data_IF_873767480375
#
_entry.id   IF_873767480375
#
_cell.length_a   1.000
_cell.length_b   1.000
_cell.length_c   1.000
_cell.angle_alpha   90.00
_cell.angle_beta   90.00
_cell.angle_gamma   90.00
#
_symmetry.space_group_name_H-M   'P 1'
#
loop_
_entity.id
_entity.type
_entity.pdbx_description
1 polymer ?
#
# COMPACT_ATOMS: atom_id res chain seq x y z
N UNK A 1 -6.06 -1.87 47.18
CA UNK A 1 -4.80 -1.35 46.82
C UNK A 1 -4.19 -2.27 45.85
N UNK A 2 -3.42 -1.71 44.77
CA UNK A 2 -2.38 -2.34 44.07
C UNK A 2 -3.03 -3.53 43.25
N UNK A 3 -3.66 -2.89 42.06
CA UNK A 3 -3.74 -3.00 40.76
C UNK A 3 -2.54 -3.09 40.27
N UNK A 4 -1.85 -4.28 39.62
CA UNK A 4 -0.96 -3.49 38.22
C UNK A 4 -1.04 -5.45 37.53
N UNK A 5 -1.84 -5.54 36.80
CA UNK A 5 -1.95 -5.35 35.20
C UNK A 5 -0.66 -6.52 34.63
N UNK A 6 -1.66 -7.44 34.92
CA UNK A 6 -1.19 -8.83 33.77
C UNK A 6 -1.30 -8.15 32.07
N UNK A 7 0.05 -8.24 31.66
CA UNK A 7 0.09 -7.39 29.94
C UNK A 7 -0.51 -8.77 29.31
N UNK A 8 -1.51 -8.35 28.36
CA UNK A 8 -2.06 -8.48 27.46
C UNK A 8 -1.47 -8.46 26.18
N UNK A 9 -0.79 -9.43 26.18
CA UNK A 9 -0.56 -10.01 24.90
C UNK A 9 -1.07 -10.58 23.74
N UNK A 10 -1.64 -9.30 23.64
CA UNK A 10 -2.76 -9.73 22.24
C UNK A 10 -1.65 -9.96 21.16
N UNK A 11 -1.51 -11.23 21.16
CA UNK A 11 -0.80 -11.70 19.73
C UNK A 11 -1.99 -12.44 19.06
N UNK A 12 -2.57 -11.28 17.92
CA UNK A 12 -3.60 -11.93 17.21
C UNK A 12 -3.10 -13.13 16.22
N UNK A 13 -3.25 -14.44 16.84
CA UNK A 13 -3.19 -14.97 15.38
C UNK A 13 -3.92 -15.24 14.64
N UNK A 14 -3.59 -14.45 13.14
CA UNK A 14 -4.37 -14.57 12.17
C UNK A 14 -4.78 -16.12 11.72
N UNK A 15 -6.24 -16.33 12.03
CA UNK A 15 -6.38 -17.70 11.66
C UNK A 15 -6.17 -17.91 9.93
N UNK A 16 -5.21 -18.93 9.73
CA UNK A 16 -5.19 -19.02 8.35
C UNK A 16 -6.02 -19.94 8.11
N UNK A 17 -6.85 -19.79 7.13
CA UNK A 17 -7.41 -20.39 5.90
C UNK A 17 -7.05 -20.99 4.83
N UNK A 18 -7.06 -22.25 4.55
CA UNK A 18 -6.76 -22.44 3.05
C UNK A 18 -7.62 -22.72 2.66
N UNK A 19 -8.03 -22.25 1.43
CA UNK A 19 -9.40 -22.66 0.10
C UNK A 19 -8.62 -23.57 -1.13
N UNK A 20 -8.62 -24.54 -1.56
CA UNK A 20 -8.37 -25.31 -2.25
C UNK A 20 -9.61 -24.65 -3.76
N UNK A 21 -8.74 -24.24 -4.79
CA UNK A 21 -9.84 -23.75 -5.82
C UNK A 21 -9.05 -24.49 -7.16
N UNK A 22 -9.99 -24.43 -7.80
CA UNK A 22 -9.30 -25.25 -9.27
C UNK A 22 -9.15 -23.71 -10.38
N UNK A 23 -8.15 -23.74 -11.33
CA UNK A 23 -7.92 -22.51 -11.83
C UNK A 23 -8.72 -22.89 -13.27
N UNK A 24 -9.42 -21.95 -13.60
CA UNK A 24 -10.05 -22.65 -14.75
C UNK A 24 -9.45 -22.32 -16.12
N UNK A 25 -10.13 -22.79 -17.56
CA UNK A 25 -9.28 -23.11 -18.64
C UNK A 25 -8.49 -21.87 -18.93
N UNK A 26 -9.01 -20.53 -18.71
CA UNK A 26 -8.11 -19.64 -19.35
C UNK A 26 -6.83 -18.89 -18.39
N UNK A 27 -6.63 -19.94 -17.07
CA UNK A 27 -5.79 -19.38 -16.25
C UNK A 27 -6.22 -18.32 -14.83
N UNK A 28 -7.34 -18.30 -14.84
CA UNK A 28 -8.24 -17.55 -13.77
C UNK A 28 -8.47 -18.01 -12.27
N UNK A 29 -8.39 -17.26 -11.41
CA UNK A 29 -8.52 -17.53 -10.00
C UNK A 29 -9.45 -16.82 -9.54
N UNK A 30 -10.58 -17.57 -9.17
CA UNK A 30 -11.54 -16.95 -8.41
C UNK A 30 -11.10 -16.43 -6.40
N UNK A 31 -11.11 -14.87 -6.61
CA UNK A 31 -11.03 -14.54 -5.03
C UNK A 31 -12.42 -14.89 -4.50
N UNK A 32 -11.99 -15.24 -2.89
CA UNK A 32 -13.08 -15.57 -2.12
C UNK A 32 -13.90 -14.35 -1.77
N UNK A 33 -15.27 -14.58 -1.99
CA UNK A 33 -16.48 -13.24 -1.25
C UNK A 33 -15.72 -12.58 -0.16
N UNK A 34 -15.59 -12.99 0.77
CA UNK A 34 -15.70 -12.05 2.23
C UNK A 34 -14.64 -11.53 2.17
N UNK A 35 -13.01 -11.81 1.18
CA UNK A 35 -12.33 -11.46 1.42
C UNK A 35 -12.15 -10.36 0.34
N UNK A 36 -12.52 -10.56 -0.91
CA UNK A 36 -12.99 -9.39 -1.71
C UNK A 36 -13.63 -8.21 -0.87
N UNK A 37 -15.00 -8.37 -0.37
CA UNK A 37 -16.08 -7.46 0.27
C UNK A 37 -14.61 -6.79 1.92
N UNK A 38 -13.72 -7.41 2.44
CA UNK A 38 -13.13 -6.78 3.30
C UNK A 38 -12.27 -6.09 3.01
N UNK A 39 -11.86 -6.74 2.05
CA UNK A 39 -9.83 -6.03 1.37
C UNK A 39 -9.68 -5.17 0.51
N UNK A 40 -10.86 -5.77 -0.53
CA UNK A 40 -10.59 -5.31 -1.97
C UNK A 40 -11.62 -4.25 -2.33
N UNK A 41 -10.71 -2.60 -1.87
CA UNK A 41 -11.73 -1.77 -2.22
C UNK A 41 -11.93 -0.48 -3.74
N UNK A 42 -11.28 -1.71 -4.44
CA UNK A 42 -10.80 -1.20 -6.31
C UNK A 42 -10.92 -2.78 -6.91
N UNK A 43 -11.34 -2.83 -8.35
CA UNK A 43 -10.73 -4.01 -9.36
C UNK A 43 -9.33 -4.45 -9.55
N UNK A 44 -8.51 -3.53 -8.66
CA UNK A 44 -6.96 -3.97 -9.07
C UNK A 44 -6.33 -5.01 -7.73
N UNK A 45 -5.45 -5.30 -7.78
CA UNK A 45 -4.69 -6.26 -7.15
C UNK A 45 -3.11 -6.11 -7.59
N UNK A 46 -2.03 -6.24 -6.68
CA UNK A 46 -0.95 -6.44 -7.32
C UNK A 46 -0.56 -8.49 -6.69
N UNK A 47 -0.49 -8.54 -7.63
CA UNK A 47 0.55 -10.08 -7.59
C UNK A 47 2.16 -10.32 -7.16
N UNK A 48 2.49 -10.93 -6.15
CA UNK A 48 4.02 -10.65 -6.50
C UNK A 48 4.46 -12.10 -5.83
N UNK A 49 5.27 -12.48 -7.11
CA UNK A 49 5.85 -13.97 -7.67
C UNK A 49 6.82 -14.32 -6.70
N UNK A 50 7.11 -15.67 -6.00
CA UNK A 50 8.16 -15.93 -4.96
C UNK A 50 8.26 -17.31 -5.19
N UNK A 51 8.49 -17.79 -6.68
CA UNK A 51 8.96 -18.91 -7.00
C UNK A 51 7.58 -19.75 -7.17
N UNK A 52 7.23 -20.88 -6.35
CA UNK A 52 5.76 -21.36 -6.12
C UNK A 52 4.65 -20.55 -6.04
N UNK A 53 5.03 -19.38 -5.32
CA UNK A 53 4.35 -18.69 -4.27
C UNK A 53 4.14 -18.40 -5.08
N UNK A 54 2.59 -17.69 -5.03
CA UNK A 54 1.91 -16.17 -5.15
C UNK A 54 1.58 -15.24 -4.12
N UNK A 55 1.61 -14.05 -3.91
CA UNK A 55 1.68 -13.03 -2.73
C UNK A 55 0.09 -12.60 -3.68
N UNK A 56 -1.05 -12.50 -2.89
CA UNK A 56 -1.77 -11.28 -4.03
C UNK A 56 -2.96 -10.65 -2.96
N UNK A 57 -2.53 -9.21 -2.78
CA UNK A 57 -2.69 -7.90 -2.15
C UNK A 57 -3.63 -7.24 -2.67
N UNK A 58 -4.21 -6.33 -2.39
CA UNK A 58 -5.51 -5.61 -2.78
C UNK A 58 -4.48 -4.68 -3.34
N UNK A 59 -4.80 -3.78 -4.30
CA UNK A 59 -3.73 -2.65 -4.65
C UNK A 59 -4.92 -1.06 -3.87
N UNK A 60 -4.43 -1.17 -2.92
CA UNK A 60 -4.72 0.45 -3.07
C UNK A 60 -3.82 1.92 -3.63
N UNK A 61 -4.92 2.53 -4.55
CA UNK A 61 -3.91 3.84 -4.86
C UNK A 61 -3.15 4.56 -3.75
N UNK A 62 -2.26 4.60 -3.66
CA UNK A 62 -2.05 6.10 -2.82
C UNK A 62 -2.08 6.80 -3.92
N UNK A 63 -3.06 7.68 -2.84
CA UNK A 63 -3.13 9.22 -2.93
C UNK A 63 -1.80 10.10 -2.67
N UNK A 64 -1.45 10.60 -3.53
CA UNK A 64 0.13 11.07 -3.68
C UNK A 64 -0.17 12.51 -3.24
N UNK A 65 -1.89 12.85 -3.48
CA UNK A 65 -1.57 14.70 -2.90
C UNK A 65 -1.49 14.44 -1.42
N UNK A 66 -1.62 13.85 -0.83
CA UNK A 66 -1.26 13.72 0.59
C UNK A 66 0.16 14.15 0.88
N UNK A 67 1.10 13.64 -0.16
CA UNK A 67 2.75 14.70 -0.03
C UNK A 67 3.07 15.82 -0.30
N UNK A 68 1.93 16.87 -1.60
CA UNK A 68 1.60 17.95 -1.98
C UNK A 68 2.50 18.72 -0.93
N UNK A 69 1.92 18.68 0.12
CA UNK A 69 2.20 19.82 1.11
C UNK A 69 3.12 19.20 2.02
N UNK A 70 3.82 18.20 1.94
CA UNK A 70 5.18 17.64 2.73
C UNK A 70 6.22 18.31 2.04
N UNK A 71 6.06 19.05 1.18
CA UNK A 71 7.50 19.38 0.68
C UNK A 71 7.25 21.19 0.33
N UNK A 72 7.89 21.97 0.76
CA UNK A 72 7.90 23.26 1.28
C UNK A 72 9.51 23.77 0.68
N UNK A 73 9.86 24.55 -0.38
CA UNK A 73 10.83 25.07 -0.52
C UNK A 73 10.25 27.04 -1.22
N UNK A 74 11.49 27.63 -0.40
CA UNK A 74 11.44 28.52 -0.32
C UNK A 74 12.00 29.34 -1.88
N UNK A 75 11.77 29.41 -2.97
CA UNK A 75 12.00 29.31 -4.09
C UNK A 75 11.85 31.06 -4.44
N UNK A 76 13.20 31.25 -4.77
CA UNK A 76 13.37 33.02 -5.36
C UNK A 76 13.24 33.39 -6.69
N UNK A 77 13.47 31.87 -7.21
CA UNK A 77 13.26 32.52 -8.78
C UNK A 77 11.86 32.50 -9.63
N UNK A 78 11.76 33.46 -10.56
CA UNK A 78 10.31 33.50 -11.36
C UNK A 78 9.69 31.75 -11.89
N UNK A 79 8.60 31.22 -11.40
CA UNK A 79 8.19 30.06 -11.50
C UNK A 79 7.82 29.75 -13.09
N UNK A 80 7.79 30.64 -13.56
CA UNK A 80 7.52 30.48 -15.21
C UNK A 80 9.00 30.57 -15.84
N UNK A 81 10.06 31.02 -15.09
CA UNK A 81 11.62 30.44 -15.67
C UNK A 81 11.75 28.73 -15.13
N UNK A 82 11.57 27.94 -15.64
CA UNK A 82 11.73 26.55 -15.23
C UNK A 82 13.22 26.00 -14.85
N UNK A 83 14.02 26.93 -15.80
CA UNK A 83 15.34 26.38 -16.03
C UNK A 83 16.15 27.15 -14.40
N UNK A 84 16.02 28.04 -14.33
CA UNK A 84 15.97 29.08 -13.11
C UNK A 84 15.76 28.41 -11.78
N UNK A 85 14.61 28.11 -11.69
CA UNK A 85 13.72 27.16 -10.94
C UNK A 85 14.49 25.99 -10.49
N UNK A 86 14.45 25.17 -11.80
CA UNK A 86 15.14 23.86 -11.46
C UNK A 86 16.77 24.09 -11.32
N UNK A 87 17.80 24.93 -11.32
CA UNK A 87 18.98 25.47 -10.69
C UNK A 87 19.00 25.82 -9.41
N UNK A 88 18.01 26.11 -8.67
CA UNK A 88 17.83 26.94 -7.40
C UNK A 88 17.60 25.83 -6.64
N UNK A 89 16.22 24.57 -7.06
CA UNK A 89 16.46 23.55 -6.33
C UNK A 89 17.21 22.25 -6.56
N UNK A 90 18.45 22.59 -7.39
CA UNK A 90 19.81 21.30 -7.14
C UNK A 90 20.57 22.11 -6.01
N UNK A 91 20.46 23.63 -5.88
CA UNK A 91 21.70 24.00 -4.89
C UNK A 91 21.31 23.59 -3.19
N UNK A 92 19.97 23.92 -3.16
CA UNK A 92 18.94 23.90 -2.08
C UNK A 92 19.25 22.42 -1.03
N UNK A 93 19.98 21.39 -1.91
CA UNK A 93 20.12 20.06 -1.35
C UNK A 93 21.13 19.97 -0.63
#
# INVERSE_FOLDING_TARGET
MFILKEERNNNTMQEQIEIKNEVDIQGKLILPKEWRKRYLKSREVVMRLKGAVIEIMPYEKVDLTKYFDSVEADIKSDLSEWKSVRRELYEIR
#
